data_IF_355722796984
#
_entry.id   IF_355722796984
#
_cell.length_a   1.000
_cell.length_b   1.000
_cell.length_c   1.000
_cell.angle_alpha   90.00
_cell.angle_beta   90.00
_cell.angle_gamma   90.00
#
_symmetry.space_group_name_H-M   'P 1'
#
loop_
_entity.id
_entity.type
_entity.pdbx_description
1 polymer ?
#
# COMPACT_ATOMS: atom_id res chain seq x y z
N UNK A 1 13.26 5.38 -19.99
CA UNK A 1 12.57 5.61 -18.80
C UNK A 1 13.11 4.28 -18.27
N UNK A 2 13.66 3.85 -16.90
CA UNK A 2 14.19 2.52 -16.62
C UNK A 2 13.48 1.81 -15.97
N UNK A 3 13.60 0.30 -15.41
CA UNK A 3 12.71 -0.17 -15.02
C UNK A 3 12.18 0.51 -13.46
N UNK A 4 13.02 0.88 -12.93
CA UNK A 4 12.66 1.65 -11.63
C UNK A 4 11.76 3.09 -12.16
N UNK A 5 11.79 3.74 -13.28
CA UNK A 5 11.20 5.06 -13.28
C UNK A 5 9.84 4.64 -13.76
N UNK A 6 9.52 3.52 -14.21
CA UNK A 6 8.30 2.86 -15.06
C UNK A 6 7.36 2.45 -13.78
N UNK A 7 7.98 1.99 -12.41
CA UNK A 7 7.15 1.43 -11.64
C UNK A 7 6.82 2.71 -10.69
N UNK A 8 7.82 3.17 -10.48
CA UNK A 8 7.24 4.33 -9.23
C UNK A 8 6.44 5.77 -9.92
N UNK A 9 6.65 5.56 -11.70
CA UNK A 9 5.61 6.11 -12.31
C UNK A 9 4.13 5.90 -12.10
N UNK A 10 3.95 4.31 -12.28
CA UNK A 10 2.63 3.41 -11.93
C UNK A 10 2.27 3.60 -11.03
N UNK A 11 3.19 3.41 -9.41
CA UNK A 11 2.87 3.73 -8.18
C UNK A 11 2.15 5.11 -8.04
N UNK A 12 2.61 6.43 -8.72
CA UNK A 12 1.91 7.51 -8.46
C UNK A 12 0.52 7.54 -9.25
N UNK A 13 0.62 6.72 -10.31
CA UNK A 13 -0.65 7.15 -11.21
C UNK A 13 -1.80 6.26 -10.37
N UNK A 14 -1.49 5.09 -10.00
CA UNK A 14 -2.88 4.30 -8.72
C UNK A 14 -3.22 4.71 -7.94
N UNK A 15 -1.99 5.41 -6.93
CA UNK A 15 -1.94 6.20 -5.87
C UNK A 15 -3.32 7.17 -6.52
N UNK A 16 -3.39 7.95 -7.09
CA UNK A 16 -4.19 8.97 -7.76
C UNK A 16 -5.71 8.21 -8.22
N UNK A 17 -5.49 7.17 -8.88
CA UNK A 17 -6.90 6.34 -9.17
C UNK A 17 -7.55 5.88 -7.86
N UNK A 18 -6.62 5.43 -6.78
CA UNK A 18 -7.00 4.87 -5.39
C UNK A 18 -8.01 6.50 -4.44
N UNK A 19 -7.03 7.41 -4.57
CA UNK A 19 -8.08 8.27 -4.28
C UNK A 19 -9.40 9.08 -5.24
N UNK A 20 -9.29 8.50 -6.41
CA UNK A 20 -10.45 9.24 -7.17
C UNK A 20 -11.29 7.76 -6.98
N UNK A 21 -11.03 6.68 -6.42
CA UNK A 21 -12.11 5.80 -6.20
C UNK A 21 -12.71 6.11 -4.95
N UNK A 22 -12.55 6.70 -3.97
CA UNK A 22 -12.46 7.49 -2.74
C UNK A 22 -13.58 8.79 -3.13
N UNK A 23 -13.36 9.67 -4.17
CA UNK A 23 -14.29 10.71 -4.29
C UNK A 23 -15.68 10.87 -4.28
N UNK A 24 -16.19 11.92 -3.17
CA UNK A 24 -17.42 11.48 -2.96
C UNK A 24 -18.21 10.77 -2.04
N UNK A 25 -16.77 9.65 -1.03
CA UNK A 25 -17.57 9.03 -0.37
C UNK A 25 -17.40 9.64 0.33
N UNK A 26 -18.73 9.83 1.94
CA UNK A 26 -18.84 10.28 3.11
C UNK A 26 -17.79 9.22 4.45
N UNK A 27 -17.96 9.82 5.67
CA UNK A 27 -17.29 8.85 6.22
C UNK A 27 -18.18 7.34 7.06
N UNK A 28 -19.75 7.59 6.86
CA UNK A 28 -20.61 6.60 6.95
C UNK A 28 -20.02 5.41 5.74
N UNK A 29 -20.00 5.70 4.55
CA UNK A 29 -19.14 4.89 3.18
C UNK A 29 -17.74 4.33 3.91
N UNK A 30 -17.03 5.27 4.16
CA UNK A 30 -15.41 5.20 4.12
C UNK A 30 -15.36 3.69 5.70
N UNK A 31 -16.29 3.39 6.55
CA UNK A 31 -16.58 2.73 7.79
C UNK A 31 -17.36 1.87 7.23
N UNK A 32 -18.35 1.69 6.09
CA UNK A 32 -18.94 0.63 5.85
C UNK A 32 -18.60 -0.60 5.91
N UNK A 33 -18.49 -2.11 6.52
CA UNK A 33 -17.83 -3.24 6.09
C UNK A 33 -18.87 -4.04 5.15
N UNK A 34 -17.77 -4.19 3.71
CA UNK A 34 -18.40 -4.83 2.61
C UNK A 34 -17.40 -5.86 2.31
N UNK A 35 -15.90 -5.98 2.57
CA UNK A 35 -14.73 -6.69 1.81
C UNK A 35 -14.67 -7.70 3.27
N UNK A 36 -15.27 -8.74 3.30
CA UNK A 36 -15.13 -9.92 4.06
C UNK A 36 -15.34 -8.61 5.76
N UNK A 37 -14.04 -8.79 6.38
CA UNK A 37 -14.07 -8.16 7.73
C UNK A 37 -14.01 -6.75 7.64
N UNK A 38 -13.70 -6.31 6.66
CA UNK A 38 -13.01 -5.07 6.11
C UNK A 38 -14.07 -3.40 5.55
N UNK A 39 -13.73 -2.33 6.27
CA UNK A 39 -14.66 -1.39 5.52
C UNK A 39 -13.24 -0.97 4.80
N UNK A 40 -13.64 0.76 3.76
CA UNK A 40 -12.39 0.73 3.26
C UNK A 40 -11.40 1.76 4.42
N UNK A 41 -11.62 2.19 5.72
CA UNK A 41 -10.53 2.30 6.13
C UNK A 41 -9.67 1.30 6.71
N UNK A 42 -10.52 -0.13 7.06
CA UNK A 42 -9.37 -0.97 7.27
C UNK A 42 -8.65 -1.56 5.91
N UNK A 43 -9.05 -1.30 4.73
CA UNK A 43 -8.32 -1.43 3.60
C UNK A 43 -6.86 -0.20 3.29
N UNK A 44 -7.62 1.02 3.93
CA UNK A 44 -6.53 1.87 3.94
C UNK A 44 -4.98 1.70 5.28
N UNK A 45 -6.22 1.21 6.30
CA UNK A 45 -5.03 1.38 7.61
C UNK A 45 -3.70 -0.24 7.08
N UNK A 46 -4.26 -1.69 6.93
CA UNK A 46 -3.41 -2.53 6.37
C UNK A 46 -1.99 -1.69 5.29
N UNK A 47 -2.80 -1.30 4.07
CA UNK A 47 -1.72 -0.55 3.36
C UNK A 47 -0.35 0.10 3.77
N UNK A 48 -1.35 0.79 4.93
CA UNK A 48 0.06 1.63 5.63
C UNK A 48 0.83 0.61 6.30
N UNK A 49 0.23 0.19 6.79
CA UNK A 49 0.81 -1.20 7.62
C UNK A 49 2.00 -1.45 6.89
N UNK A 50 1.74 -2.32 5.67
CA UNK A 50 2.24 -2.36 4.84
C UNK A 50 3.50 -1.68 4.10
N UNK A 51 3.26 -0.51 3.98
CA UNK A 51 4.08 0.63 3.37
C UNK A 51 5.63 0.84 4.86
N UNK A 52 5.37 1.07 6.34
CA UNK A 52 5.88 1.12 7.12
C UNK A 52 6.43 -0.13 7.56
N UNK A 53 5.82 -1.12 7.18
CA UNK A 53 6.66 -2.59 7.45
C UNK A 53 8.03 -2.87 6.45
N UNK A 54 7.64 -2.28 5.35
CA UNK A 54 8.72 -2.63 4.52
C UNK A 54 9.44 -1.63 3.86
N UNK A 55 9.31 -0.07 4.23
CA UNK A 55 10.19 0.38 4.05
C UNK A 55 11.51 0.39 4.38
N UNK A 56 12.28 0.00 5.75
CA UNK A 56 13.48 -0.39 5.98
C UNK A 56 14.19 -1.26 5.10
N UNK A 57 13.28 -2.17 4.53
CA UNK A 57 13.76 -3.64 3.90
C UNK A 57 14.34 -3.10 2.40
N UNK A 58 13.69 -1.98 2.02
CA UNK A 58 14.31 -1.10 1.00
C UNK A 58 15.75 -0.03 1.19
N UNK A 59 15.74 0.72 2.33
CA UNK A 59 16.53 1.02 2.60
C UNK A 59 17.78 0.20 3.14
N UNK A 60 17.49 -0.85 3.39
CA UNK A 60 18.38 -2.04 3.51
C UNK A 60 19.47 -2.00 2.41
N UNK A 61 18.25 -2.74 1.00
CA UNK A 61 18.60 -2.91 0.07
C UNK A 61 19.36 -1.60 -0.83
N UNK A 62 19.11 -0.74 -0.61
CA UNK A 62 19.88 0.92 -1.22
C UNK A 62 20.93 0.60 -0.75
N UNK A 63 21.64 0.12 0.89
CA UNK A 63 22.90 -0.07 1.17
C UNK A 63 23.68 -1.15 0.34
N UNK A 64 22.76 -2.06 -0.28
CA UNK A 64 23.34 -3.72 -0.36
C UNK A 64 23.33 -4.37 0.65
N UNK A 65 22.38 -4.46 1.48
CA UNK A 65 22.36 -5.14 2.68
C UNK A 65 21.14 -6.30 1.90
N UNK A 66 20.57 -7.35 2.97
CA UNK A 66 19.77 -7.70 2.52
C UNK A 66 18.30 -7.39 3.40
N UNK A 67 17.35 -7.30 2.52
CA UNK A 67 16.05 -6.70 2.60
C UNK A 67 15.82 -6.88 4.26
N UNK A 68 15.34 -8.41 4.44
CA UNK A 68 14.50 -8.73 6.14
C UNK A 68 15.55 -9.21 6.85
N UNK A 69 15.48 -9.53 8.08
CA UNK A 69 15.82 -10.19 9.13
C UNK A 69 15.79 -11.21 9.08
N UNK A 70 16.74 -12.31 9.54
CA UNK A 70 16.01 -14.11 9.76
C UNK A 70 15.20 -14.30 10.19
N UNK A 71 14.86 -13.70 11.40
CA UNK A 71 13.80 -14.16 12.11
C UNK A 71 12.68 -13.45 11.29
N UNK A 72 12.59 -12.84 10.41
CA UNK A 72 10.72 -12.58 10.32
C UNK A 72 10.45 -12.84 9.65
N UNK A 73 9.40 -13.77 9.45
CA UNK A 73 8.56 -14.07 8.38
C UNK A 73 6.78 -13.72 8.27
N UNK A 74 6.97 -13.68 6.53
CA UNK A 74 6.13 -13.31 6.02
C UNK A 74 4.69 -14.33 5.67
N UNK A 75 4.90 -15.36 6.06
CA UNK A 75 4.43 -16.60 5.51
C UNK A 75 2.60 -16.52 6.43
N UNK A 76 2.19 -15.79 7.04
CA UNK A 76 1.05 -15.33 7.56
C UNK A 76 0.82 -13.91 7.56
N UNK A 77 0.33 -13.68 5.64
CA UNK A 77 -0.02 -12.29 5.21
C UNK A 77 -1.15 -12.27 6.16
N UNK A 78 -2.24 -12.67 6.16
CA UNK A 78 -3.90 -12.21 7.08
C UNK A 78 -3.52 -12.49 8.32
N UNK A 79 -2.66 -12.87 9.36
CA UNK A 79 -2.18 -12.10 10.55
C UNK A 79 -1.33 -11.08 10.52
N UNK A 80 -0.54 -10.66 9.25
CA UNK A 80 0.13 -9.22 9.60
C UNK A 80 -0.83 -8.13 9.03
N UNK A 81 -2.11 -8.42 7.64
CA UNK A 81 -2.95 -7.74 7.34
C UNK A 81 -3.94 -7.48 8.75
N UNK A 82 -4.32 -8.23 9.29
CA UNK A 82 -5.04 -8.50 10.71
C UNK A 82 -4.26 -6.90 11.57
N UNK A 83 -3.49 -7.51 12.14
CA UNK A 83 -2.12 -7.01 12.90
C UNK A 83 -2.22 -5.14 12.19
N UNK A 84 -2.09 -4.86 11.34
CA UNK A 84 -1.91 -3.02 10.34
C UNK A 84 -3.34 -3.12 10.40
N UNK A 85 -4.26 -3.63 9.78
CA UNK A 85 -5.66 -2.92 10.07
C UNK A 85 -6.43 -2.48 11.91
N UNK A 86 -5.89 -3.46 12.61
CA UNK A 86 -6.07 -3.48 14.00
C UNK A 86 -5.31 -2.20 14.53
N UNK A 87 -4.23 -1.90 14.11
CA UNK A 87 -3.67 -1.00 15.05
C UNK A 87 -4.16 0.42 14.61
N UNK A 88 -4.63 0.79 13.87
CA UNK A 88 -5.52 1.70 13.42
C UNK A 88 -7.07 2.06 13.75
N UNK A 89 -7.53 1.39 13.99
CA UNK A 89 -9.07 0.64 14.17
C UNK A 89 -9.44 1.88 14.76
N UNK A 90 -9.05 2.54 16.13
CA UNK A 90 -9.64 4.15 16.98
C UNK A 90 -9.29 5.17 16.33
N UNK A 91 -8.60 5.19 15.37
CA UNK A 91 -8.38 6.39 14.62
C UNK A 91 -9.27 6.69 13.62
N UNK A 92 -9.70 7.98 13.89
CA UNK A 92 -10.69 9.00 13.05
C UNK A 92 -9.95 8.34 11.26
N UNK A 93 -11.14 8.47 10.57
CA UNK A 93 -10.86 8.15 9.12
C UNK A 93 -9.73 8.98 8.57
N UNK A 94 -10.21 10.79 8.83
CA UNK A 94 -9.01 11.75 7.93
C UNK A 94 -7.25 11.20 8.30
N UNK A 95 -7.40 10.91 9.65
CA UNK A 95 -5.64 10.55 10.33
C UNK A 95 -5.71 9.28 9.65
N UNK A 96 -6.15 7.82 9.62
CA UNK A 96 -5.78 7.02 8.38
C UNK A 96 -5.53 7.53 7.22
N UNK A 97 -6.44 8.12 6.32
CA UNK A 97 -6.37 8.79 4.99
C UNK A 97 -4.52 9.51 5.00
N UNK A 98 -4.34 10.46 6.07
CA UNK A 98 -3.08 11.28 6.01
C UNK A 98 -2.26 10.73 6.41
N UNK A 99 -2.19 9.45 7.27
CA UNK A 99 -1.20 8.41 7.57
C UNK A 99 -1.13 7.26 6.25
N UNK A 100 -2.00 7.21 5.40
CA UNK A 100 -1.65 6.50 4.04
C UNK A 100 -0.72 7.70 3.42
N UNK A 101 -1.05 8.93 2.94
CA UNK A 101 -0.36 9.70 2.32
C UNK A 101 1.26 9.51 3.14
N UNK A 102 1.56 9.77 4.13
CA UNK A 102 3.02 9.94 4.62
C UNK A 102 3.20 8.59 4.43
N UNK A 103 2.62 7.56 4.60
CA UNK A 103 3.57 5.99 4.45
C UNK A 103 4.08 5.92 2.82
N UNK A 104 2.77 6.14 2.02
CA UNK A 104 3.16 5.95 0.71
C UNK A 104 4.11 6.90 0.36
N UNK A 105 4.26 8.20 0.94
CA UNK A 105 5.49 8.89 -0.07
C UNK A 105 6.47 8.52 0.63
N UNK A 106 6.70 8.57 2.35
CA UNK A 106 7.95 7.50 2.71
C UNK A 106 8.52 6.22 2.01
N UNK A 107 7.34 5.37 1.76
CA UNK A 107 7.41 4.10 0.70
C UNK A 107 8.63 4.30 -0.41
N UNK A 108 7.47 4.88 -1.46
CA UNK A 108 7.97 5.55 -2.67
C UNK A 108 9.71 6.56 -2.60
N UNK A 109 10.02 7.37 -1.08
CA UNK A 109 11.10 7.97 -1.30
C UNK A 109 12.10 6.47 -1.22
N UNK A 110 11.65 5.59 -0.07
CA UNK A 110 12.66 4.49 0.02
C UNK A 110 12.90 4.02 -0.82
N UNK A 111 12.07 3.90 -1.94
CA UNK A 111 12.43 2.99 -3.49
C UNK A 111 13.14 3.95 -4.46
N UNK A 112 13.09 5.11 -4.65
CA UNK A 112 13.63 6.07 -5.14
C UNK A 112 15.03 6.27 -5.28
N UNK A 113 15.35 5.57 -3.90
CA UNK A 113 16.99 5.60 -3.21
C UNK A 113 17.78 4.44 -3.15
N UNK A 114 16.80 3.17 -4.07
CA UNK A 114 17.56 2.17 -4.20
C UNK A 114 18.12 2.06 -5.98
N UNK A 115 19.59 1.48 -5.68
CA UNK A 115 20.14 1.90 -7.35
C UNK A 115 19.05 0.91 -8.39
N UNK A 116 19.32 1.31 -9.96
CA UNK A 116 18.70 1.37 -10.98
C UNK A 116 18.41 -0.36 -11.31
N UNK A 117 20.05 -1.13 -10.71
CA UNK A 117 20.24 -2.33 -11.19
C UNK A 117 19.29 -3.37 -10.20
N UNK A 118 19.07 -3.21 -9.21
CA UNK A 118 18.70 -3.80 -8.46
C UNK A 118 16.72 -3.89 -8.73
N UNK A 119 16.20 -3.02 -10.07
CA UNK A 119 14.90 -3.12 -10.00
C UNK A 119 14.40 -3.98 -11.23
N UNK A 120 15.46 -4.66 -12.00
CA UNK A 120 15.44 -6.10 -13.00
C UNK A 120 13.84 -6.94 -12.31
N UNK A 121 12.80 -6.37 -13.03
CA UNK A 121 11.68 -7.45 -12.76
C UNK A 121 11.46 -8.76 -12.41
N UNK A 122 11.15 -9.12 -11.33
CA UNK A 122 11.43 -10.43 -10.60
C UNK A 122 11.92 -10.44 -9.87
N UNK A 123 13.10 -9.22 -9.64
CA UNK A 123 13.47 -8.61 -8.18
C UNK A 123 12.88 -8.21 -7.03
N UNK A 124 13.68 -8.74 -6.10
CA UNK A 124 13.06 -8.33 -4.68
C UNK A 124 12.62 -6.68 -4.36
N UNK A 125 13.26 -6.18 -4.98
CA UNK A 125 13.17 -4.54 -4.64
C UNK A 125 11.56 -3.64 -5.54
N UNK A 126 12.05 -4.59 -7.08
CA UNK A 126 10.71 -4.60 -8.09
C UNK A 126 9.24 -5.25 -6.89
N UNK A 127 9.77 -6.34 -6.52
CA UNK A 127 8.34 -6.86 -5.99
C UNK A 127 7.86 -5.83 -4.92
N UNK A 128 9.02 -6.08 -4.17
CA UNK A 128 8.43 -5.11 -3.07
C UNK A 128 8.01 -3.79 -3.52
N UNK A 129 7.74 -2.93 -3.76
CA UNK A 129 7.68 -1.75 -4.27
C UNK A 129 6.14 -2.20 -5.49
N UNK A 130 6.01 -3.01 -6.67
CA UNK A 130 4.85 -3.41 -7.34
C UNK A 130 4.02 -4.00 -6.05
N UNK A 131 4.17 -4.71 -5.39
CA UNK A 131 3.23 -5.62 -4.66
C UNK A 131 2.63 -4.55 -3.43
N UNK A 132 3.26 -3.61 -3.35
CA UNK A 132 2.86 -2.90 -2.07
C UNK A 132 2.45 -0.94 -2.23
N UNK A 133 2.65 -1.22 -3.75
CA UNK A 133 1.87 0.07 -4.41
C UNK A 133 0.68 -0.05 -5.63
N UNK A 134 1.54 0.41 -6.63
CA UNK A 134 0.78 -0.03 -7.80
C UNK A 134 -0.44 -0.86 -7.85
N UNK A 135 0.25 -2.05 -7.73
CA UNK A 135 -0.30 -3.37 -7.27
C UNK A 135 -1.66 -3.58 -6.68
N UNK A 136 -1.73 -2.98 -5.62
CA UNK A 136 -2.06 -2.92 -4.47
C UNK A 136 -3.38 -1.89 -4.21
N UNK A 137 -2.92 -0.93 -4.94
CA UNK A 137 -3.51 0.28 -4.94
C UNK A 137 -5.20 0.34 -6.07
N UNK A 138 -4.49 -0.42 -7.19
CA UNK A 138 -5.41 -0.99 -8.09
C UNK A 138 -6.00 -1.89 -7.78
N UNK A 139 -5.96 -2.78 -7.37
CA UNK A 139 -6.43 -4.47 -6.53
C UNK A 139 -7.65 -3.51 -5.71
N UNK A 140 -7.36 -2.40 -4.82
CA UNK A 140 -8.53 -2.36 -4.01
C UNK A 140 -9.36 -0.90 -4.28
N UNK A 141 -8.64 -0.26 -5.77
CA UNK A 141 -9.09 0.41 -5.91
C UNK A 141 -10.48 -0.28 -7.53
N UNK A 142 -10.09 -0.88 -7.56
CA UNK A 142 -11.40 -1.95 -8.83
C UNK A 142 -12.07 -2.60 -7.55
N UNK A 143 -12.06 -3.18 -6.29
CA UNK A 143 -12.84 -3.32 -5.35
C UNK A 143 -14.00 -1.94 -5.32
N UNK A 144 -13.07 -1.45 -4.72
CA UNK A 144 -14.33 -0.12 -3.92
C UNK A 144 -15.01 0.55 -5.58
N UNK A 145 -14.33 0.52 -6.45
CA UNK A 145 -15.11 0.61 -7.62
C UNK A 145 -16.52 -0.15 -7.78
N UNK A 146 -16.51 -1.34 -8.04
CA UNK A 146 -17.10 -2.42 -8.03
C UNK A 146 -18.37 -2.49 -6.32
N UNK A 147 -17.74 -2.49 -5.35
CA UNK A 147 -18.29 -1.84 -4.47
C UNK A 147 -19.53 -0.50 -4.61
N UNK A 148 -19.24 0.34 -4.65
CA UNK A 148 -19.67 1.62 -4.91
C UNK A 148 -20.84 1.68 -6.14
N UNK A 149 -20.45 0.97 -7.22
CA UNK A 149 -21.35 0.45 -8.20
C UNK A 149 -22.72 -0.38 -7.70
N UNK A 150 -22.05 -1.59 -6.57
CA UNK A 150 -23.22 -1.95 -5.65
C UNK A 150 -24.34 -1.43 -4.85
N UNK A 151 -23.94 -0.53 -4.95
CA UNK A 151 -24.41 0.77 -3.57
C UNK A 151 -25.62 1.89 -4.37
N UNK A 152 -25.00 1.92 -6.11
CA UNK A 152 -25.70 2.95 -6.93
C UNK A 152 -24.80 4.28 -7.00
N UNK A 153 -23.36 4.19 -6.12
CA UNK A 153 -22.62 5.22 -6.12
C UNK A 153 -21.89 5.99 -6.71
#
# INVERSE_FOLDING_TARGET
MSPKDELLNRAALEYKAFYQALDGLNEADLTEVWLGPWSIKEIVAHMVGWHRELTPALERIARGERPFPAEVSYADVDAWNARFAGALRDRPVENVLLDFDKSHETFLRAAASVPDERFEPGRTAYKLVDLNSAHHYREHSEQIRAWRASRGL
#
